data_IF_050270715232
#
_entry.id   IF_050270715232
#
_cell.length_a   1.000
_cell.length_b   1.000
_cell.length_c   1.000
_cell.angle_alpha   90.00
_cell.angle_beta   90.00
_cell.angle_gamma   90.00
#
_symmetry.space_group_name_H-M   'P 1'
#
loop_
_entity.id
_entity.type
_entity.pdbx_description
1 polymer ?
#
# COMPACT_ATOMS: atom_id res chain seq x y z
N UNK A 1 -12.30 -29.97 -13.49
CA UNK A 1 -11.88 -28.90 -12.81
C UNK A 1 -10.96 -28.67 -13.34
N UNK A 2 -10.75 -27.44 -13.98
CA UNK A 2 -9.82 -26.55 -14.54
C UNK A 2 -9.09 -26.04 -13.35
N UNK A 3 -7.83 -25.70 -13.35
CA UNK A 3 -6.14 -25.36 -12.58
C UNK A 3 -6.17 -23.91 -13.09
N UNK A 4 -7.39 -23.43 -11.32
CA UNK A 4 -6.62 -22.16 -11.18
C UNK A 4 -4.85 -21.60 -11.25
N UNK A 5 -4.66 -20.80 -11.74
CA UNK A 5 -2.81 -19.87 -11.82
C UNK A 5 -3.18 -19.20 -10.69
N UNK A 6 -4.12 -18.51 -10.32
CA UNK A 6 -4.80 -17.24 -9.27
C UNK A 6 -3.84 -17.46 -8.40
N UNK A 7 -3.69 -18.14 -7.45
CA UNK A 7 -2.76 -18.11 -6.24
C UNK A 7 -1.07 -18.31 -6.84
N UNK A 8 -0.90 -19.21 -7.66
CA UNK A 8 0.61 -19.10 -8.08
C UNK A 8 0.68 -17.70 -8.63
N UNK A 9 0.05 -17.16 -9.36
CA UNK A 9 0.56 -15.40 -9.57
C UNK A 9 0.57 -14.65 -8.72
N UNK A 10 -0.59 -14.43 -7.34
CA UNK A 10 -0.36 -13.72 -6.50
C UNK A 10 1.14 -14.29 -5.31
N UNK A 11 1.72 -15.44 -5.52
CA UNK A 11 2.80 -16.23 -4.54
C UNK A 11 4.17 -15.11 -4.99
N UNK A 12 4.31 -14.76 -6.51
CA UNK A 12 5.20 -13.85 -7.13
C UNK A 12 5.41 -12.35 -6.11
N UNK A 13 4.37 -12.18 -5.84
CA UNK A 13 4.11 -10.38 -5.25
C UNK A 13 5.56 -10.72 -4.87
N UNK A 14 6.22 -11.57 -4.19
CA UNK A 14 7.53 -11.67 -3.20
C UNK A 14 9.23 -11.64 -4.32
N UNK A 15 8.68 -11.52 -5.59
CA UNK A 15 9.49 -11.56 -6.45
C UNK A 15 9.52 -9.83 -7.03
N UNK A 16 8.74 -9.08 -6.83
CA UNK A 16 8.24 -7.71 -7.35
C UNK A 16 9.04 -6.92 -6.25
N UNK A 17 10.23 -6.42 -6.30
CA UNK A 17 10.53 -5.46 -5.24
C UNK A 17 10.37 -3.86 -5.98
N UNK A 18 10.02 -3.05 -5.04
CA UNK A 18 9.66 -1.94 -4.68
C UNK A 18 11.05 -1.18 -4.71
N UNK A 19 10.41 0.16 -5.48
CA UNK A 19 11.84 1.04 -5.48
C UNK A 19 12.77 0.77 -6.65
N UNK A 20 12.63 -0.03 -7.92
CA UNK A 20 13.64 -0.95 -8.39
C UNK A 20 14.42 0.02 -9.03
N UNK A 21 14.53 1.39 -9.13
CA UNK A 21 15.29 2.16 -10.10
C UNK A 21 16.21 3.18 -8.46
N UNK A 22 15.72 2.90 -7.36
CA UNK A 22 16.24 3.65 -6.19
C UNK A 22 17.76 3.11 -5.88
N UNK A 23 18.60 3.02 -5.14
CA UNK A 23 19.39 2.48 -4.05
C UNK A 23 19.04 2.49 -2.63
N UNK A 24 18.20 0.72 -2.58
CA UNK A 24 17.71 0.76 -0.99
C UNK A 24 18.87 0.24 -0.38
N UNK A 25 18.74 0.20 1.00
CA UNK A 25 19.41 -0.47 2.10
C UNK A 25 18.96 -1.67 2.62
N UNK A 26 17.77 -1.73 2.53
CA UNK A 26 16.94 -2.88 2.66
C UNK A 26 15.92 -2.98 1.44
N UNK A 27 15.87 -3.47 0.85
CA UNK A 27 15.14 -4.53 -0.26
C UNK A 27 13.53 -4.46 0.06
N UNK A 28 12.79 -4.00 -0.34
CA UNK A 28 11.23 -4.53 0.09
C UNK A 28 10.26 -4.94 -1.60
N UNK A 29 9.90 -5.56 -0.82
CA UNK A 29 8.97 -6.13 -2.00
C UNK A 29 7.43 -6.05 -1.71
N UNK A 30 6.38 -6.27 -2.52
CA UNK A 30 5.22 -5.92 -2.88
C UNK A 30 4.76 -6.60 -1.78
N UNK A 31 4.81 -7.64 -1.49
CA UNK A 31 4.25 -9.21 -0.67
C UNK A 31 4.02 -8.22 0.74
N UNK A 32 5.32 -7.93 1.02
CA UNK A 32 5.80 -7.53 2.34
C UNK A 32 4.66 -5.71 2.63
N UNK A 33 5.37 -5.15 1.39
CA UNK A 33 4.47 -3.95 1.48
C UNK A 33 3.09 -3.70 1.58
N UNK A 34 2.17 -4.80 1.02
CA UNK A 34 0.80 -5.13 1.11
C UNK A 34 0.57 -5.39 2.33
N UNK A 35 1.07 -6.51 3.25
CA UNK A 35 1.00 -6.58 4.32
C UNK A 35 1.10 -5.54 5.28
N UNK A 36 1.89 -4.77 5.09
CA UNK A 36 2.01 -3.23 5.75
C UNK A 36 1.22 -2.36 5.52
N UNK A 37 0.71 -2.35 4.66
CA UNK A 37 -0.87 -1.27 3.86
C UNK A 37 -1.88 -2.11 4.69
N UNK A 38 -2.25 -3.49 4.91
CA UNK A 38 -3.28 -3.93 5.30
C UNK A 38 -3.21 -3.62 6.75
N UNK A 39 -2.31 -3.53 7.73
CA UNK A 39 -2.10 -3.61 9.34
C UNK A 39 -2.66 -2.04 9.34
N UNK A 40 -1.84 -0.86 8.74
CA UNK A 40 -2.05 0.55 8.72
C UNK A 40 -3.03 0.63 8.25
N UNK A 41 -4.18 0.23 6.81
CA UNK A 41 -5.36 0.11 6.44
C UNK A 41 -6.59 0.06 7.85
N UNK A 42 -6.32 -0.87 8.17
CA UNK A 42 -7.04 -1.48 9.33
C UNK A 42 -6.81 -0.53 10.34
N UNK A 43 -5.79 -0.48 10.65
CA UNK A 43 -5.85 0.62 12.31
C UNK A 43 -6.29 1.85 11.94
N UNK A 44 -5.81 2.63 10.69
CA UNK A 44 -6.57 4.33 10.02
C UNK A 44 -8.30 4.07 10.06
N UNK A 45 -8.51 2.58 10.02
CA UNK A 45 -10.29 2.51 9.79
C UNK A 45 -10.51 2.34 11.52
N UNK A 46 -9.93 1.76 12.18
CA UNK A 46 -10.40 1.31 13.37
C UNK A 46 -10.25 2.79 14.36
N UNK A 47 -9.28 3.28 14.29
CA UNK A 47 -9.10 5.11 14.59
C UNK A 47 -10.28 5.65 14.20
N UNK A 48 -10.72 5.73 12.85
CA UNK A 48 -11.85 6.27 12.20
C UNK A 48 -13.29 6.50 12.54
N UNK A 49 -12.88 4.95 13.33
CA UNK A 49 -14.44 4.45 13.95
C UNK A 49 -14.41 4.50 15.52
N UNK A 50 -13.46 4.58 16.25
CA UNK A 50 -13.50 4.57 17.14
C UNK A 50 -13.32 6.17 17.89
N UNK A 51 -12.62 7.22 16.95
CA UNK A 51 -12.19 7.88 17.96
C UNK A 51 -12.97 9.43 17.18
N UNK A 52 -13.46 9.21 15.65
CA UNK A 52 -13.76 10.40 15.23
C UNK A 52 -15.19 9.85 14.36
N UNK A 53 -16.20 8.73 15.20
CA UNK A 53 -17.54 8.35 14.78
C UNK A 53 -17.35 7.87 13.25
N UNK A 54 -16.61 7.48 12.74
CA UNK A 54 -16.66 6.86 11.35
C UNK A 54 -17.53 5.28 11.90
N UNK A 55 -18.21 4.70 10.66
CA UNK A 55 -18.89 3.53 10.40
C UNK A 55 -18.15 2.45 9.36
N UNK A 56 -16.63 2.72 9.24
CA UNK A 56 -16.24 1.89 8.10
C UNK A 56 -16.10 0.54 8.70
N UNK A 57 -16.34 -0.97 7.50
CA UNK A 57 -15.72 -2.21 7.83
C UNK A 57 -14.34 -1.80 7.88
N UNK A 58 -14.07 -1.83 8.56
CA UNK A 58 -12.36 -2.23 9.21
C UNK A 58 -11.83 -3.63 8.70
N UNK A 59 -12.49 -4.87 8.74
CA UNK A 59 -11.73 -6.11 8.33
C UNK A 59 -12.01 -5.91 6.55
N UNK A 60 -12.76 -5.08 6.31
CA UNK A 60 -12.86 -5.00 4.65
C UNK A 60 -12.06 -4.25 4.00
N UNK A 61 -11.77 -2.87 5.08
CA UNK A 61 -10.44 -2.27 4.49
C UNK A 61 -9.29 -3.13 4.24
N UNK A 62 -9.13 -3.89 5.73
CA UNK A 62 -7.81 -4.74 5.65
C UNK A 62 -7.62 -5.75 3.98
N UNK A 63 -9.00 -5.92 4.35
CA UNK A 63 -8.93 -7.34 2.93
C UNK A 63 -8.81 -6.65 1.66
N UNK A 64 -9.06 -5.02 1.22
CA UNK A 64 -8.85 -4.60 -0.01
C UNK A 64 -7.48 -3.96 -0.25
N UNK A 65 -6.22 -3.81 1.00
CA UNK A 65 -5.79 -3.44 0.83
C UNK A 65 -4.62 -4.71 1.23
N UNK A 66 -4.88 -5.77 1.15
CA UNK A 66 -4.43 -6.74 1.12
C UNK A 66 -4.06 -7.64 -0.49
N UNK A 67 -4.73 -7.01 -1.28
CA UNK A 67 -4.84 -6.67 -2.35
C UNK A 67 -4.80 -5.75 -3.68
N UNK A 68 -4.48 -4.56 -3.10
CA UNK A 68 -4.86 -3.07 -3.64
C UNK A 68 -3.42 -3.10 -4.83
N UNK A 69 -2.43 -4.09 -5.23
CA UNK A 69 -1.15 -4.07 -5.22
C UNK A 69 -1.36 -4.96 -6.44
N UNK A 70 -2.11 -6.13 -6.10
CA UNK A 70 -2.51 -7.35 -6.35
C UNK A 70 -1.70 -7.94 -8.12
N UNK A 71 -1.87 -7.10 -9.15
CA UNK A 71 -1.77 -6.38 -10.74
C UNK A 71 -0.38 -6.60 -10.90
N UNK A 72 0.20 -6.22 -9.88
CA UNK A 72 1.82 -5.83 -10.34
C UNK A 72 2.44 -6.98 -10.76
N UNK A 73 1.75 -8.37 -10.06
CA UNK A 73 1.86 -9.79 -10.44
C UNK A 73 2.27 -9.82 -11.73
N UNK A 74 1.69 -9.07 -13.01
CA UNK A 74 1.42 -8.87 -14.40
C UNK A 74 2.08 -7.62 -14.92
N UNK A 75 2.55 -6.64 -14.32
CA UNK A 75 2.57 -5.67 -14.61
C UNK A 75 4.54 -5.13 -14.12
N UNK A 76 4.82 -5.50 -13.05
CA UNK A 76 5.35 -5.29 -12.54
C UNK A 76 5.24 -4.02 -11.44
N UNK A 77 5.87 -4.11 -10.52
CA UNK A 77 6.48 -1.90 -9.54
C UNK A 77 6.46 -1.09 -10.65
N UNK A 78 5.67 -0.29 -11.76
CA UNK A 78 6.30 0.71 -11.94
C UNK A 78 6.70 2.05 -11.33
N UNK A 79 8.15 2.64 -11.69
CA UNK A 79 8.40 3.08 -10.79
C UNK A 79 7.74 4.87 -10.83
N UNK A 80 7.05 5.48 -10.30
CA UNK A 80 6.76 6.71 -9.84
C UNK A 80 6.76 7.90 -11.40
N UNK A 81 8.28 8.06 -11.77
CA UNK A 81 8.31 9.52 -12.39
C UNK A 81 8.49 8.41 -13.92
N UNK A 82 8.34 7.58 -14.22
CA UNK A 82 7.54 6.14 -15.59
C UNK A 82 6.28 6.29 -15.08
N UNK A 83 5.29 6.03 -14.63
CA UNK A 83 3.90 6.05 -14.43
C UNK A 83 3.55 7.43 -14.74
N UNK A 84 3.93 8.28 -14.04
CA UNK A 84 3.48 9.56 -13.84
C UNK A 84 4.27 10.85 -15.10
N UNK A 85 5.10 10.33 -15.65
CA UNK A 85 5.56 11.04 -16.60
C UNK A 85 5.12 12.27 -17.66
N UNK A 86 4.10 11.75 -18.52
CA UNK A 86 3.00 12.77 -18.92
C UNK A 86 1.07 12.42 -18.34
N UNK A 87 0.40 12.70 -18.72
CA UNK A 87 -0.84 12.66 -18.89
C UNK A 87 -1.84 11.41 -19.75
N UNK A 88 -0.85 11.22 -20.63
CA UNK A 88 -1.02 10.22 -21.66
C UNK A 88 -0.67 8.72 -21.41
N UNK A 89 1.15 9.15 -20.82
CA UNK A 89 1.53 7.69 -20.42
C UNK A 89 0.60 7.42 -18.87
N UNK A 90 0.19 8.45 -18.47
CA UNK A 90 -0.50 7.95 -17.00
C UNK A 90 -1.94 7.36 -17.15
N UNK A 91 -2.55 7.71 -18.52
CA UNK A 91 -3.78 7.09 -18.66
C UNK A 91 -3.66 6.00 -19.37
N UNK A 92 -2.85 5.49 -20.42
CA UNK A 92 -2.48 4.40 -20.93
C UNK A 92 -2.04 3.56 -19.76
N UNK A 93 -1.34 3.76 -18.55
CA UNK A 93 -0.96 2.96 -17.37
C UNK A 93 -2.41 2.75 -16.50
N UNK A 94 -2.99 3.56 -16.23
CA UNK A 94 -4.40 3.20 -15.72
C UNK A 94 -4.85 1.80 -16.71
N UNK A 95 -5.22 2.27 -18.22
CA UNK A 95 -5.46 1.16 -18.68
C UNK A 95 -4.84 -0.49 -18.64
N UNK A 96 -3.67 -0.55 -19.01
CA UNK A 96 -2.78 -1.27 -18.24
C UNK A 96 -2.93 -1.89 -17.10
N UNK A 97 -2.82 -1.37 -15.84
CA UNK A 97 -3.53 -1.85 -14.71
C UNK A 97 -5.02 -2.64 -14.75
N UNK A 98 -6.09 -1.87 -15.35
CA UNK A 98 -7.43 -2.67 -15.34
C UNK A 98 -7.41 -3.65 -16.34
N UNK A 99 -6.30 -3.80 -17.63
CA UNK A 99 -6.26 -5.35 -18.32
C UNK A 99 -5.56 -5.95 -17.25
N UNK A 100 -4.63 -5.44 -16.19
CA UNK A 100 -4.29 -6.94 -15.25
C UNK A 100 -5.33 -7.30 -14.32
N UNK A 101 -5.94 -6.29 -13.99
CA UNK A 101 -6.82 -6.89 -12.77
C UNK A 101 -7.90 -7.37 -13.78
N UNK A 102 -8.43 -7.09 -14.42
CA UNK A 102 -9.66 -8.25 -15.03
C UNK A 102 -8.89 -9.55 -15.24
N UNK A 103 -7.84 -9.72 -15.60
CA UNK A 103 -6.70 -10.93 -16.22
C UNK A 103 -6.24 -11.80 -15.47
N UNK A 104 -6.52 -10.83 -13.36
CA UNK A 104 -6.05 -11.89 -12.40
C UNK A 104 -7.57 -12.61 -11.94
N UNK A 105 -8.49 -11.27 -12.41
CA UNK A 105 -10.05 -11.71 -12.01
C UNK A 105 -10.50 -13.15 -12.94
N UNK A 106 -10.11 -13.47 -13.75
CA UNK A 106 -10.62 -14.32 -14.75
C UNK A 106 -9.37 -15.64 -14.79
N UNK A 107 -8.36 -15.39 -14.13
CA UNK A 107 -7.89 -16.61 -13.47
C UNK A 107 -8.55 -17.37 -12.11
N UNK A 108 -9.34 -16.49 -10.97
CA UNK A 108 -10.44 -16.89 -10.16
C UNK A 108 -11.48 -17.87 -11.03
N UNK A 109 -11.33 -19.13 -10.39
CA UNK A 109 -12.82 -20.36 -10.36
C UNK A 109 -14.11 -19.72 -10.41
N UNK A 110 -14.88 -19.58 -12.04
CA UNK A 110 -15.87 -18.92 -12.31
C UNK A 110 -17.04 -18.90 -10.70
N UNK A 111 -17.13 -19.72 -9.94
CA UNK A 111 -17.57 -20.37 -8.92
C UNK A 111 -17.48 -19.15 -7.45
N UNK A 112 -16.09 -18.60 -7.55
CA UNK A 112 -15.21 -18.18 -6.62
C UNK A 112 -15.31 -16.26 -7.25
N UNK A 113 -15.40 -16.24 -8.20
CA UNK A 113 -15.37 -14.69 -9.01
C UNK A 113 -16.01 -13.81 -8.21
N UNK A 114 -17.17 -13.83 -8.09
CA UNK A 114 -18.09 -12.90 -6.82
C UNK A 114 -17.35 -12.27 -6.14
N UNK A 115 -16.69 -13.70 -4.78
CA UNK A 115 -15.53 -13.19 -4.02
C UNK A 115 -14.32 -12.39 -4.11
N UNK A 116 -13.44 -12.20 -5.16
CA UNK A 116 -12.77 -12.20 -5.81
C UNK A 116 -12.32 -10.79 -6.27
N UNK A 117 -13.31 -10.30 -7.02
CA UNK A 117 -13.56 -9.63 -8.01
C UNK A 117 -13.59 -7.95 -7.17
N UNK A 118 -14.45 -7.87 -6.51
CA UNK A 118 -14.24 -6.77 -5.93
C UNK A 118 -13.22 -6.22 -5.13
N UNK A 119 -12.42 -7.41 -4.52
CA UNK A 119 -10.88 -7.20 -4.23
C UNK A 119 -10.07 -6.64 -4.74
N UNK A 120 -10.03 -6.95 -6.43
CA UNK A 120 -9.09 -6.52 -7.38
C UNK A 120 -9.65 -5.38 -7.78
N UNK A 121 -10.49 -5.20 -8.09
CA UNK A 121 -11.21 -3.98 -9.11
C UNK A 121 -11.16 -3.08 -8.13
N UNK A 122 -10.48 -1.65 -8.16
CA UNK A 122 -10.48 -0.76 -7.59
C UNK A 122 -11.70 -0.03 -7.48
N UNK A 123 -12.70 -0.25 -9.02
CA UNK A 123 -14.06 -0.03 -9.24
C UNK A 123 -15.43 -0.06 -7.98
N UNK A 124 -14.76 -1.17 -7.63
CA UNK A 124 -16.02 -1.90 -6.31
C UNK A 124 -15.81 -1.54 -5.37
N UNK A 125 -14.83 -0.31 -5.03
CA UNK A 125 -14.60 0.69 -3.88
C UNK A 125 -16.08 1.80 -3.86
N UNK A 126 -15.73 1.51 -2.42
CA UNK A 126 -16.49 3.09 -2.31
C UNK A 126 -15.71 3.97 -2.12
N UNK A 127 -15.82 5.60 -2.13
CA UNK A 127 -15.07 6.70 -1.85
C UNK A 127 -13.76 6.82 -0.78
N UNK A 128 -14.43 5.89 0.62
CA UNK A 128 -14.21 6.07 1.81
C UNK A 128 -13.29 4.97 1.83
N UNK A 129 -13.71 3.62 1.60
CA UNK A 129 -12.11 2.57 1.09
C UNK A 129 -11.57 2.97 0.34
N UNK A 130 -11.58 3.58 -0.90
CA UNK A 130 -9.96 3.98 -1.51
C UNK A 130 -9.70 4.89 -1.13
N UNK A 131 -10.41 5.82 -0.53
CA UNK A 131 -9.66 7.02 0.57
C UNK A 131 -8.83 6.40 1.50
N UNK A 132 -9.38 5.93 2.23
CA UNK A 132 -8.32 4.95 3.58
C UNK A 132 -7.32 3.93 3.25
N UNK A 133 -7.52 2.85 1.91
CA UNK A 133 -6.45 2.52 1.15
C UNK A 133 -5.34 3.29 0.84
N UNK A 134 -5.71 4.47 -0.24
CA UNK A 134 -4.43 5.27 -0.11
C UNK A 134 -4.13 5.84 0.58
N UNK A 135 -4.67 5.77 1.39
CA UNK A 135 -4.13 6.90 3.00
C UNK A 135 -2.85 5.81 3.65
N UNK A 136 -3.51 4.54 3.77
CA UNK A 136 -2.49 3.54 4.29
C UNK A 136 -0.98 3.55 3.41
N UNK A 137 -1.48 3.02 2.20
CA UNK A 137 -0.37 2.91 1.07
C UNK A 137 0.58 4.07 0.93
N UNK A 138 0.39 5.39 0.53
CA UNK A 138 0.98 6.82 1.05
C UNK A 138 1.90 6.47 2.82
N UNK A 139 1.13 6.11 3.55
CA UNK A 139 1.65 6.17 4.91
C UNK A 139 2.89 5.11 4.67
N UNK A 140 3.02 3.85 4.11
CA UNK A 140 3.73 2.78 4.55
C UNK A 140 5.17 3.11 3.71
N UNK A 141 4.97 3.54 2.28
CA UNK A 141 5.73 4.14 1.61
C UNK A 141 6.54 5.65 2.05
N UNK A 142 5.81 6.58 2.77
CA UNK A 142 6.50 7.30 3.68
C UNK A 142 7.53 6.67 5.16
N UNK A 143 6.82 5.76 5.40
CA UNK A 143 7.70 4.60 6.79
C UNK A 143 8.71 4.22 6.48
N UNK A 144 9.01 3.76 4.77
CA UNK A 144 9.93 3.07 4.09
C UNK A 144 10.67 4.29 3.81
N UNK A 145 10.00 5.86 3.51
CA UNK A 145 11.60 6.52 3.79
C UNK A 145 12.21 6.92 4.79
N UNK A 146 11.17 6.43 5.83
CA UNK A 146 11.79 7.19 7.16
C UNK A 146 13.38 6.33 7.62
N UNK A 147 12.54 4.63 7.26
CA UNK A 147 13.89 3.87 7.71
C UNK A 147 14.76 3.78 6.97
N UNK A 148 14.72 4.32 5.23
CA UNK A 148 16.09 4.47 4.71
C UNK A 148 16.85 5.22 4.76
N UNK A 149 16.69 6.72 5.58
CA UNK A 149 17.12 7.60 5.68
C UNK A 149 17.55 7.63 7.60
N UNK A 150 16.98 7.10 8.24
CA UNK A 150 17.46 6.46 9.88
C UNK A 150 19.11 5.85 9.41
N UNK A 151 18.66 4.56 8.38
CA UNK A 151 19.91 4.12 7.73
C UNK A 151 21.02 4.96 6.83
N UNK A 152 20.57 6.47 6.82
CA UNK A 152 21.93 6.94 5.98
C UNK A 152 21.34 6.97 4.86
N UNK A 153 20.47 6.49 4.24
CA UNK A 153 20.37 6.62 2.89
C UNK A 153 19.46 8.08 1.96
N UNK A 154 20.43 8.75 1.83
CA UNK A 154 19.51 10.18 1.50
C UNK A 154 19.18 10.11 0.04
N UNK A 155 19.45 9.44 -0.81
CA UNK A 155 18.19 9.03 -1.95
C UNK A 155 17.12 9.00 -1.83
N UNK A 156 16.42 8.43 -0.21
CA UNK A 156 14.95 9.05 -0.65
C UNK A 156 14.49 10.10 0.27
N UNK A 157 15.11 11.26 0.23
CA UNK A 157 15.41 12.59 0.45
C UNK A 157 13.54 13.20 -0.30
N UNK A 158 13.89 12.82 -1.39
CA UNK A 158 13.19 13.66 -2.55
C UNK A 158 11.71 12.91 -2.53
N UNK A 159 11.64 11.52 -2.27
CA UNK A 159 11.11 10.85 -2.25
C UNK A 159 10.12 11.37 -1.18
N UNK A 160 10.63 11.08 0.15
CA UNK A 160 9.98 11.66 1.40
C UNK A 160 9.10 13.29 1.65
N UNK A 161 9.93 14.10 0.90
CA UNK A 161 9.21 15.13 0.54
C UNK A 161 7.59 15.41 -0.50
N UNK A 162 7.91 14.62 -1.19
CA UNK A 162 6.92 14.22 -2.48
C UNK A 162 5.35 13.41 -1.42
N UNK A 163 6.10 12.56 -0.55
CA UNK A 163 5.23 11.92 -0.01
C UNK A 163 4.43 12.53 1.21
N UNK A 164 5.11 13.40 1.85
CA UNK A 164 4.99 14.69 2.67
C UNK A 164 3.82 15.18 2.01
N UNK A 165 4.40 15.86 0.84
CA UNK A 165 3.08 16.91 0.22
C UNK A 165 1.22 15.61 -0.10
N UNK A 166 1.38 14.66 -0.30
CA UNK A 166 1.13 13.61 -0.59
C UNK A 166 0.26 13.21 0.26
N UNK A 167 0.71 12.96 1.42
CA UNK A 167 0.17 12.63 2.77
C UNK A 167 -0.81 14.29 3.20
N UNK A 168 -0.47 15.40 3.23
CA UNK A 168 -1.16 16.36 3.39
C UNK A 168 -2.41 16.71 2.47
N UNK A 169 -2.14 16.00 0.94
CA UNK A 169 -3.24 16.22 -0.05
C UNK A 169 -4.54 14.66 0.39
N UNK A 170 -4.04 14.14 1.28
CA UNK A 170 -4.97 13.16 1.42
C UNK A 170 -5.22 13.34 3.24
N UNK A 171 -5.00 14.14 3.93
CA UNK A 171 -5.39 14.11 5.20
C UNK A 171 -6.47 14.21 5.79
N UNK A 172 -6.43 13.09 6.98
CA UNK A 172 -7.69 13.23 7.73
C UNK A 172 -7.31 13.13 9.56
N UNK A 173 -8.26 12.88 9.88
CA UNK A 173 -8.26 12.99 11.50
C UNK A 173 -7.53 11.64 11.87
N UNK A 174 -7.98 10.88 11.39
CA UNK A 174 -7.50 9.37 11.85
C UNK A 174 -5.57 9.07 10.98
N UNK A 175 -5.85 9.81 10.20
CA UNK A 175 -4.16 9.85 9.37
C UNK A 175 -3.64 10.98 10.74
N UNK A 176 -3.74 11.69 10.94
CA UNK A 176 -3.15 12.73 11.74
C UNK A 176 -2.80 12.17 12.91
N UNK A 177 -3.97 11.55 13.77
CA UNK A 177 -3.42 10.64 15.10
C UNK A 177 -2.73 9.07 14.83
N UNK A 178 -3.03 8.67 13.95
CA UNK A 178 -1.92 7.51 13.30
C UNK A 178 0.08 8.16 13.22
N UNK A 179 -0.04 9.50 12.82
CA UNK A 179 1.13 10.30 12.71
C UNK A 179 1.67 10.52 13.81
N UNK A 180 0.61 11.48 14.44
CA UNK A 180 1.32 11.41 16.16
C UNK A 180 1.73 10.17 17.10
N UNK A 181 1.02 9.63 16.81
CA UNK A 181 0.82 7.76 18.03
C UNK A 181 2.02 6.57 17.75
N UNK A 182 1.97 6.56 16.24
CA UNK A 182 2.50 5.58 15.73
C UNK A 182 3.82 5.76 15.24
N UNK A 183 3.97 6.64 13.95
CA UNK A 183 4.94 7.31 13.33
C UNK A 183 6.82 7.48 13.63
N UNK A 184 6.31 8.43 15.01
CA UNK A 184 8.28 8.68 15.91
C UNK A 184 8.36 7.21 16.42
N UNK A 185 8.12 6.64 16.52
CA UNK A 185 8.40 5.21 16.57
C UNK A 185 9.52 4.53 15.39
N UNK A 186 9.69 4.81 14.59
CA UNK A 186 10.39 4.46 13.18
C UNK A 186 11.37 4.89 12.97
N UNK A 187 11.92 5.88 13.71
CA UNK A 187 12.81 6.83 14.57
C UNK A 187 13.84 5.95 14.98
N UNK A 188 13.16 5.33 16.13
CA UNK A 188 14.29 4.85 16.89
C UNK A 188 14.64 3.09 16.46
N UNK A 189 15.40 2.91 17.09
CA UNK A 189 16.54 1.30 17.44
C UNK A 189 15.48 0.35 17.91
N UNK A 190 15.64 -1.08 17.96
CA UNK A 190 14.95 -1.53 18.27
C UNK A 190 15.37 -1.81 19.93
N UNK A 191 16.37 -1.21 20.20
CA UNK A 191 16.41 -0.79 21.93
C UNK A 191 16.18 0.16 22.27
N UNK A 192 15.22 1.66 21.63
CA UNK A 192 14.89 2.56 22.13
C UNK A 192 13.35 1.84 22.30
N UNK A 193 12.76 0.98 21.35
CA UNK A 193 11.48 0.93 21.31
C UNK A 193 11.20 0.00 22.78
N UNK A 194 12.42 -1.06 22.73
CA UNK A 194 12.24 -2.19 23.85
C UNK A 194 12.54 -1.73 25.18
N UNK A 195 12.77 -0.51 25.52
CA UNK A 195 13.20 0.20 26.76
C UNK A 195 11.53 0.76 27.77
N UNK A 196 11.34 -0.18 28.27
CA UNK A 196 9.95 0.20 29.37
C UNK A 196 10.64 1.18 30.22
N UNK A 197 11.59 2.05 29.91
CA UNK A 197 11.40 3.43 30.54
C UNK A 197 12.87 4.54 29.97
N UNK A 198 12.99 5.42 29.19
CA UNK A 198 13.71 6.33 28.92
C UNK A 198 15.17 6.23 29.89
N UNK A 199 16.19 5.77 29.40
CA UNK A 199 17.25 6.18 30.03
C UNK A 199 17.58 7.29 31.25
#
# INVERSE_FOLDING_TARGET
MKQSHFFAHLSRLKLINRWPLMRNVRTENVSEHSLQVAMVAHALAAIKNRKFGGNVNAERIALLAMYHDASEVLTGDLPTPVKYFNSQIAQEYKAIEKIAQQKLVDMVPEELRDIFAPLIDEHAYSDEEKSLVKQADALCAYLKCLEELAAGNNEFLLAKTRLEATLEARRSQEMDYFMEIFVPSFHLSLDEISQDSPL
#
